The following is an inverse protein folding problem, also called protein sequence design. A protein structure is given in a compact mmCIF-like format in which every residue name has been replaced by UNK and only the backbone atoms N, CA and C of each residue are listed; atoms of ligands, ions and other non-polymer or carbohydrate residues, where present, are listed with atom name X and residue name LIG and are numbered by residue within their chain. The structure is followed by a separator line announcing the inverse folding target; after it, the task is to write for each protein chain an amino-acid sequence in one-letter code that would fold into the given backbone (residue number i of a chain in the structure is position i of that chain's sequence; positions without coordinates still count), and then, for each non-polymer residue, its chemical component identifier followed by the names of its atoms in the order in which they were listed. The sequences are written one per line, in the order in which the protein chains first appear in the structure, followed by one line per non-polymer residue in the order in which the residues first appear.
data_IF_938489972946
#
_entry.id   IF_938489972946
#
_cell.length_a   1.000
_cell.length_b   1.000
_cell.length_c   1.000
_cell.angle_alpha   90.00
_cell.angle_beta   90.00
_cell.angle_gamma   90.00
#
_symmetry.space_group_name_H-M   'P 1'
#
loop_
_entity.id
_entity.type
_entity.pdbx_description
1 polymer ?
#
# COMPACT_ATOMS: atom_id res chain seq x y z
N UNK A 1 9.79 -21.02 9.71
CA UNK A 1 11.36 -20.12 9.94
C UNK A 1 11.37 -19.65 11.07
N UNK A 2 12.44 -19.94 12.07
CA UNK A 2 12.34 -19.71 13.75
C UNK A 2 13.11 -18.41 14.04
N UNK A 3 12.84 -17.46 14.26
CA UNK A 3 13.31 -16.52 15.22
C UNK A 3 13.67 -16.16 16.02
N UNK A 4 15.18 -16.38 16.81
CA UNK A 4 15.21 -15.95 17.83
C UNK A 4 15.57 -14.57 18.71
N UNK A 5 14.67 -14.01 19.10
CA UNK A 5 14.50 -12.92 19.94
C UNK A 5 15.86 -12.61 20.65
N UNK A 6 16.77 -11.82 21.18
CA UNK A 6 17.69 -11.47 22.03
C UNK A 6 16.94 -10.94 23.45
N UNK A 7 17.64 -11.06 24.51
CA UNK A 7 17.22 -11.34 26.02
C UNK A 7 16.68 -9.74 25.92
N UNK A 8 17.15 -9.03 25.51
CA UNK A 8 16.47 -7.66 25.52
C UNK A 8 15.18 -7.30 24.77
N UNK A 9 15.08 -7.93 23.97
CA UNK A 9 13.98 -7.83 22.81
C UNK A 9 12.88 -8.39 23.63
N UNK A 10 13.54 -9.35 23.95
CA UNK A 10 12.20 -10.75 24.80
C UNK A 10 11.80 -9.70 25.75
N UNK A 11 12.62 -8.61 27.09
CA UNK A 11 12.24 -8.00 27.65
C UNK A 11 10.94 -6.92 27.26
N UNK A 12 11.18 -6.43 26.18
CA UNK A 12 10.71 -5.13 25.66
C UNK A 12 9.12 -5.65 25.47
N UNK A 13 9.09 -6.84 24.58
CA UNK A 13 7.74 -7.46 24.43
C UNK A 13 7.25 -7.55 25.35
N UNK A 14 7.34 -8.34 26.92
CA UNK A 14 6.65 -8.80 27.51
C UNK A 14 6.37 -7.24 28.74
N UNK A 15 7.41 -6.02 28.61
CA UNK A 15 6.66 -4.67 29.09
C UNK A 15 5.74 -4.30 28.10
N UNK A 16 5.61 -4.24 27.17
CA UNK A 16 4.47 -4.22 26.12
C UNK A 16 3.40 -4.79 26.17
N UNK A 17 3.26 -6.38 26.26
CA UNK A 17 2.15 -7.06 27.04
C UNK A 17 1.72 -6.81 28.35
N UNK A 18 2.80 -6.46 29.15
CA UNK A 18 1.87 -6.36 30.44
C UNK A 18 1.47 -4.88 30.78
N UNK A 19 1.61 -3.98 29.82
CA UNK A 19 0.57 -2.33 29.30
C UNK A 19 -0.81 -3.02 28.55
N UNK A 20 -1.02 -3.96 28.47
CA UNK A 20 -2.25 -4.39 28.13
C UNK A 20 -2.72 -3.77 26.76
N UNK A 21 -1.26 -3.20 25.73
CA UNK A 21 -1.81 -2.55 24.85
C UNK A 21 -1.49 -3.37 23.09
N UNK A 22 -1.45 -4.76 24.10
CA UNK A 22 -1.27 -6.01 22.62
C UNK A 22 -1.68 -7.30 23.48
N UNK A 23 -2.29 -8.26 22.78
CA UNK A 23 -2.57 -9.41 23.61
C UNK A 23 -1.78 -10.92 23.47
N UNK A 24 -0.84 -10.62 22.39
CA UNK A 24 -0.02 -11.72 22.19
C UNK A 24 1.49 -11.39 21.48
N UNK A 25 2.65 -12.28 22.07
CA UNK A 25 3.99 -12.03 21.17
C UNK A 25 3.70 -11.32 19.67
N UNK A 26 2.90 -12.20 18.64
CA UNK A 26 2.74 -12.42 17.33
C UNK A 26 2.10 -11.23 16.95
N UNK A 27 0.77 -10.40 18.13
CA UNK A 27 0.31 -9.43 17.63
C UNK A 27 1.56 -8.04 17.47
N UNK A 28 2.37 -8.27 18.75
CA UNK A 28 3.92 -6.92 18.63
C UNK A 28 4.51 -7.21 17.56
N UNK A 29 4.28 -8.69 17.16
CA UNK A 29 5.69 -8.69 16.04
C UNK A 29 5.44 -7.73 14.69
N UNK A 30 3.47 -8.87 14.65
CA UNK A 30 2.89 -7.83 13.42
C UNK A 30 3.19 -6.27 13.61
N UNK A 31 2.47 -5.87 14.46
CA UNK A 31 2.91 -4.22 14.50
C UNK A 31 4.14 -3.62 14.55
N UNK A 32 4.88 -4.24 14.74
CA UNK A 32 6.55 -3.95 14.76
C UNK A 32 7.16 -4.58 12.92
N UNK A 33 6.44 -5.06 12.48
CA UNK A 33 7.28 -5.02 11.40
C UNK A 33 6.32 -4.66 10.41
N UNK A 34 4.73 -4.23 10.86
CA UNK A 34 3.97 -3.33 10.19
C UNK A 34 4.32 -1.75 10.09
N UNK A 35 4.85 -0.97 11.18
CA UNK A 35 5.52 0.02 11.18
C UNK A 35 7.13 0.30 10.56
N UNK A 36 7.49 -0.98 10.27
CA UNK A 36 9.24 -1.08 9.53
C UNK A 36 8.87 -0.51 7.74
N UNK A 37 7.73 -1.84 7.92
CA UNK A 37 7.17 -1.92 6.46
C UNK A 37 6.79 -0.39 6.03
N UNK A 38 6.04 0.26 6.69
CA UNK A 38 5.56 1.86 6.44
C UNK A 38 6.47 2.62 6.48
N UNK A 39 7.82 2.81 7.34
CA UNK A 39 8.88 3.59 7.33
C UNK A 39 9.42 2.82 6.03
N UNK A 40 9.58 1.95 5.34
CA UNK A 40 10.29 1.59 4.18
C UNK A 40 9.46 2.67 2.80
N UNK A 41 8.44 2.84 3.33
CA UNK A 41 7.62 3.26 1.74
C UNK A 41 6.91 4.07 2.24
N UNK A 42 7.18 5.36 2.42
CA UNK A 42 6.85 6.59 3.17
C UNK A 42 5.46 7.39 2.28
N UNK A 43 4.50 7.36 2.73
CA UNK A 43 3.25 7.97 1.45
C UNK A 43 2.34 7.03 1.23
N UNK A 44 2.73 5.43 1.11
CA UNK A 44 2.09 4.55 0.71
C UNK A 44 1.26 4.07 1.98
N UNK A 45 -0.44 3.90 1.54
CA UNK A 45 -1.33 3.50 2.68
C UNK A 45 -1.63 1.76 2.22
N UNK A 46 -1.34 1.18 1.50
CA UNK A 46 -1.64 -0.15 1.32
C UNK A 46 -0.83 -0.98 2.00
N UNK A 47 -1.06 -2.53 1.34
CA UNK A 47 -0.15 -3.53 1.83
C UNK A 47 0.79 -3.79 0.90
N UNK A 48 2.18 -4.16 1.57
CA UNK A 48 3.56 -4.15 0.77
C UNK A 48 3.32 -4.65 -0.74
N UNK A 49 3.01 -6.11 -1.07
CA UNK A 49 2.33 -6.64 -1.88
C UNK A 49 1.50 -5.27 -3.14
N UNK A 50 0.10 -4.63 -2.55
CA UNK A 50 0.11 -3.98 -3.61
C UNK A 50 0.87 -2.78 -3.98
N UNK A 51 2.16 -2.51 -3.53
CA UNK A 51 3.26 -1.83 -3.98
C UNK A 51 3.96 -2.51 -4.69
N UNK A 52 4.20 -3.50 -4.69
CA UNK A 52 4.87 -4.37 -5.49
C UNK A 52 4.05 -4.76 -6.83
N UNK A 53 2.85 -5.19 -6.52
CA UNK A 53 2.50 -4.61 -8.35
C UNK A 53 2.15 -3.94 -8.74
N UNK A 54 1.58 -2.76 -8.46
CA UNK A 54 1.94 -1.28 -8.95
C UNK A 54 3.05 -1.01 -9.40
N UNK A 55 4.28 -1.33 -9.02
CA UNK A 55 5.59 -0.96 -9.48
C UNK A 55 5.88 -1.76 -10.68
N UNK A 56 5.26 -3.26 -10.26
CA UNK A 56 5.32 -4.13 -11.39
C UNK A 56 4.44 -4.12 -13.11
N UNK A 57 3.34 -3.45 -12.84
CA UNK A 57 2.78 -2.69 -14.15
C UNK A 57 3.28 -1.23 -14.35
N UNK A 58 3.80 -0.59 -13.29
CA UNK A 58 4.58 0.87 -13.81
C UNK A 58 5.70 0.43 -14.28
N UNK A 59 6.38 -0.53 -14.27
CA UNK A 59 7.19 -1.10 -15.05
C UNK A 59 7.45 -1.37 -16.34
N UNK A 60 6.56 -2.27 -16.46
CA UNK A 60 5.78 -2.45 -17.83
C UNK A 60 4.69 -1.52 -18.58
N UNK A 61 4.38 -0.44 -18.18
CA UNK A 61 3.96 0.49 -19.01
C UNK A 61 4.42 1.17 -19.66
N UNK A 62 4.10 1.65 -20.69
CA UNK A 62 4.59 2.44 -21.78
C UNK A 62 5.20 3.50 -21.67
N UNK A 63 6.07 4.53 -21.23
CA UNK A 63 6.36 6.06 -21.14
C UNK A 63 5.50 6.67 -22.51
N UNK A 64 4.89 7.85 -21.90
CA UNK A 64 4.46 8.51 -22.47
C UNK A 64 4.94 10.02 -22.69
N UNK A 65 5.21 10.92 -23.51
CA UNK A 65 5.22 12.16 -23.64
C UNK A 65 4.29 13.25 -23.22
N UNK A 66 4.19 14.26 -22.49
CA UNK A 66 3.27 14.85 -21.88
C UNK A 66 2.34 15.34 -23.09
N UNK A 67 2.43 15.79 -23.97
CA UNK A 67 1.63 15.37 -25.01
C UNK A 67 0.46 14.28 -25.59
N UNK A 68 1.64 13.13 -25.15
CA UNK A 68 0.40 11.86 -25.79
C UNK A 68 -0.15 11.69 -24.48
N UNK A 69 -0.04 12.15 -23.33
CA UNK A 69 -0.36 11.86 -21.76
C UNK A 69 -1.86 12.35 -21.94
N UNK A 70 -1.46 14.04 -22.25
CA UNK A 70 -2.73 14.59 -22.01
C UNK A 70 -4.15 14.53 -23.44
N UNK A 71 -3.37 14.17 -24.51
CA UNK A 71 -4.34 13.92 -25.27
C UNK A 71 -5.11 12.68 -25.49
N UNK A 72 -4.60 11.59 -24.62
CA UNK A 72 -5.02 10.47 -24.05
C UNK A 72 -6.28 10.61 -22.98
N UNK A 73 -6.01 11.73 -21.84
CA UNK A 73 -6.52 12.28 -20.65
C UNK A 73 -8.00 12.49 -21.18
N UNK A 74 -7.93 13.90 -22.30
CA UNK A 74 -8.88 14.49 -22.90
C UNK A 74 -9.70 13.56 -23.70
N UNK A 75 -9.35 12.31 -24.60
CA UNK A 75 -10.11 11.44 -25.19
C UNK A 75 -11.25 10.58 -24.34
N UNK A 76 -10.43 10.41 -23.33
CA UNK A 76 -11.16 9.21 -22.64
C UNK A 76 -12.18 9.77 -21.77
N UNK A 77 -11.96 11.42 -21.20
CA UNK A 77 -12.69 11.74 -21.15
C UNK A 77 -14.02 12.69 -21.66
N UNK A 78 -13.90 12.91 -23.30
CA UNK A 78 -15.00 13.14 -23.82
C UNK A 78 -15.90 11.80 -24.11
N UNK A 79 -15.24 10.58 -24.29
CA UNK A 79 -15.75 9.28 -24.28
C UNK A 79 -16.65 9.26 -22.96
N UNK A 80 -16.10 9.10 -21.83
CA UNK A 80 -16.83 8.92 -20.39
C UNK A 80 -18.18 10.09 -20.67
N UNK A 81 -17.73 11.09 -21.35
CA UNK A 81 -18.81 12.44 -21.11
C UNK A 81 -20.25 12.34 -21.98
N UNK A 82 -19.40 11.76 -23.49
CA UNK A 82 -20.36 10.88 -24.69
C UNK A 82 -21.34 9.58 -24.79
N UNK A 83 -21.03 8.70 -23.32
CA UNK A 83 -21.85 8.15 -22.60
C UNK A 83 -22.66 8.40 -21.61
N UNK A 84 -22.54 8.86 -21.02
CA UNK A 84 -23.36 9.79 -19.94
C UNK A 84 -24.65 10.44 -20.57
N UNK A 85 -24.11 11.14 -22.07
CA UNK A 85 -25.13 12.04 -22.91
C UNK A 85 -26.12 11.21 -23.38
N UNK A 86 -25.34 9.61 -23.59
CA UNK A 86 -26.04 8.81 -24.57
C UNK A 86 -27.27 8.08 -24.05
N UNK A 87 -27.03 7.49 -22.43
CA UNK A 87 -27.62 6.86 -21.52
C UNK A 87 -28.80 7.26 -21.08
N UNK A 88 -29.34 6.51 -20.68
CA UNK A 88 -31.17 6.56 -20.56
C UNK A 88 -31.33 8.15 -19.31
N UNK A 89 -32.05 8.99 -19.58
CA UNK A 89 -32.48 9.83 -18.61
C UNK A 89 -33.39 9.34 -17.71
N UNK A 90 -33.04 8.58 -16.41
CA UNK A 90 -34.06 8.36 -15.47
C UNK A 90 -34.89 9.67 -15.38
#
# INVERSE_FOLDING_TARGET
MTIHLTPEQERRIRAVLNRSAYNSVEEVVEAALTAVEQRTVPGFTGIPEELDTLLAEGRTSKQLTEDEFWSSVGKQTDALLAEHKTGPRS
#
